data_IF_675089947668
#
_entry.id   IF_675089947668
#
_cell.length_a   1.000
_cell.length_b   1.000
_cell.length_c   1.000
_cell.angle_alpha   90.00
_cell.angle_beta   90.00
_cell.angle_gamma   90.00
#
_symmetry.space_group_name_H-M   'P 1'
#
loop_
_entity.id
_entity.type
_entity.pdbx_description
1 polymer ?
#
# COMPACT_ATOMS: atom_id res chain seq x y z
N UNK A 1 -36.71 -66.26 -1.57
CA UNK A 1 -35.22 -65.19 -2.24
C UNK A 1 -35.74 -63.93 -1.98
N UNK A 2 -35.31 -62.87 -1.13
CA UNK A 2 -35.62 -61.59 -0.80
C UNK A 2 -34.01 -60.94 -1.39
N UNK A 3 -33.72 -59.75 -2.04
CA UNK A 3 -33.45 -58.67 -2.61
C UNK A 3 -33.11 -57.85 -1.20
N UNK A 4 -32.21 -57.53 -1.13
CA UNK A 4 -31.47 -56.07 -0.26
C UNK A 4 -31.22 -55.14 -1.18
N UNK A 5 -32.04 -54.25 -1.45
CA UNK A 5 -32.05 -52.55 -1.88
C UNK A 5 -31.27 -51.83 -0.92
N UNK A 6 -29.81 -51.86 -1.82
CA UNK A 6 -28.63 -50.75 -1.32
C UNK A 6 -28.89 -49.45 -1.75
N UNK A 7 -28.71 -48.79 -0.51
CA UNK A 7 -29.06 -47.39 -0.57
C UNK A 7 -27.88 -46.55 -0.93
N UNK A 8 -28.31 -45.63 -2.08
CA UNK A 8 -27.45 -44.27 -2.19
C UNK A 8 -27.01 -43.12 -1.23
N UNK A 9 -25.87 -42.98 -0.93
CA UNK A 9 -25.47 -41.90 -0.42
C UNK A 9 -24.71 -41.15 -0.69
N UNK A 10 -24.68 -40.02 -2.04
CA UNK A 10 -23.97 -39.33 -2.37
C UNK A 10 -23.81 -38.23 -1.51
N UNK A 11 -23.02 -38.19 -0.77
CA UNK A 11 -22.42 -36.70 -0.16
C UNK A 11 -21.40 -35.66 -1.06
N UNK A 12 -22.64 -34.72 -1.78
CA UNK A 12 -22.20 -33.24 -2.00
C UNK A 12 -21.18 -32.59 -1.40
N UNK A 13 -20.24 -32.55 -0.95
CA UNK A 13 -19.44 -31.39 -0.44
C UNK A 13 -19.08 -30.10 -1.32
N UNK A 14 -20.22 -29.27 -0.74
CA UNK A 14 -20.21 -28.22 -1.29
C UNK A 14 -19.14 -27.16 -0.16
N UNK A 15 -18.02 -27.28 -0.87
CA UNK A 15 -17.07 -26.09 -0.56
C UNK A 15 -17.73 -24.78 -0.21
N UNK A 16 -17.93 -24.51 1.24
CA UNK A 16 -18.73 -22.86 1.60
C UNK A 16 -17.01 -22.39 1.44
N UNK A 17 -17.07 -21.73 0.33
CA UNK A 17 -15.73 -20.16 0.25
C UNK A 17 -16.57 -19.90 1.66
N UNK A 18 -15.68 -19.24 2.53
CA UNK A 18 -15.74 -18.79 3.60
C UNK A 18 -15.15 -17.43 3.40
N UNK A 19 -15.60 -16.63 2.82
CA UNK A 19 -14.97 -14.78 2.51
C UNK A 19 -15.21 -14.20 4.09
N UNK A 20 -14.41 -14.45 4.81
CA UNK A 20 -14.15 -13.71 6.05
C UNK A 20 -14.59 -12.14 5.52
N UNK A 21 -15.13 -11.73 5.56
CA UNK A 21 -15.11 -9.99 5.39
C UNK A 21 -14.93 -9.74 7.10
N UNK A 22 -13.34 -10.25 7.38
CA UNK A 22 -13.10 -9.37 8.75
C UNK A 22 -12.68 -7.58 8.29
N UNK A 23 -13.50 -6.77 8.44
CA UNK A 23 -13.19 -5.48 8.54
C UNK A 23 -11.94 -5.05 8.33
N UNK A 24 -11.72 -5.30 7.11
CA UNK A 24 -10.49 -4.68 7.14
C UNK A 24 -10.21 -3.51 7.69
N UNK A 25 -9.10 -3.51 8.25
CA UNK A 25 -8.25 -1.71 8.99
C UNK A 25 -8.31 -0.84 7.63
N UNK A 26 -8.39 0.06 7.93
CA UNK A 26 -8.89 1.67 7.19
C UNK A 26 -6.87 1.80 7.16
N UNK A 27 -6.17 1.48 5.62
CA UNK A 27 -5.04 1.90 5.28
C UNK A 27 -4.38 3.39 5.91
N UNK A 28 -5.12 4.31 6.36
CA UNK A 28 -4.61 5.50 7.02
C UNK A 28 -4.29 5.13 8.50
N UNK A 29 -5.43 4.09 9.33
CA UNK A 29 -4.90 3.74 10.74
C UNK A 29 -3.79 2.71 10.47
N UNK A 30 -3.15 2.41 9.77
CA UNK A 30 -2.31 1.57 9.31
C UNK A 30 -1.50 2.65 8.90
N UNK A 31 -1.21 3.39 8.49
CA UNK A 31 0.01 4.70 7.95
C UNK A 31 0.06 5.37 9.58
N UNK A 32 -0.98 6.03 10.16
CA UNK A 32 -0.88 5.95 11.33
C UNK A 32 -0.29 5.90 12.63
N UNK A 33 0.61 4.73 12.61
CA UNK A 33 0.96 3.92 13.53
C UNK A 33 2.10 3.31 12.95
N UNK A 34 2.77 3.85 11.89
CA UNK A 34 4.32 3.51 11.67
C UNK A 34 5.04 4.76 12.25
N UNK A 35 6.33 4.63 12.73
CA UNK A 35 7.27 5.53 13.23
C UNK A 35 7.11 6.47 12.23
N UNK A 36 6.68 7.76 12.55
CA UNK A 36 7.45 9.09 11.85
C UNK A 36 8.57 9.85 12.29
N UNK A 37 9.90 8.34 12.22
CA UNK A 37 11.28 8.60 11.83
C UNK A 37 12.04 9.99 10.54
N UNK A 38 12.44 10.76 10.93
CA UNK A 38 12.47 12.16 9.89
C UNK A 38 13.29 11.41 8.49
N UNK A 39 14.20 10.36 8.94
CA UNK A 39 14.73 9.92 7.88
C UNK A 39 13.98 8.72 7.22
N UNK A 40 13.24 8.11 7.58
CA UNK A 40 12.75 7.01 7.08
C UNK A 40 11.91 7.07 5.93
N UNK A 41 10.74 6.20 5.80
CA UNK A 41 9.95 6.23 4.36
C UNK A 41 8.85 4.81 4.40
N UNK A 42 7.95 5.30 4.13
CA UNK A 42 6.76 3.99 3.92
C UNK A 42 6.71 3.76 1.84
N UNK A 43 6.86 2.27 1.94
CA UNK A 43 7.00 1.76 0.87
C UNK A 43 6.31 0.39 0.57
N UNK A 44 4.97 0.60 -0.35
CA UNK A 44 4.00 -0.72 -0.62
C UNK A 44 4.95 -1.62 -1.69
N UNK A 45 5.35 -2.74 -1.31
CA UNK A 45 6.57 -3.59 -2.53
C UNK A 45 4.81 -4.15 -3.00
N UNK A 46 6.00 -4.47 -4.21
CA UNK A 46 5.17 -5.59 -5.45
C UNK A 46 4.55 -6.65 -4.60
N UNK A 47 5.39 -7.25 -3.51
CA UNK A 47 4.31 -7.81 -2.79
C UNK A 47 2.77 -7.97 -1.93
N UNK A 48 2.41 -6.69 -2.22
CA UNK A 48 1.46 -6.11 -1.16
C UNK A 48 1.80 -5.93 0.14
N UNK A 49 3.09 -5.82 0.58
CA UNK A 49 3.57 -5.54 1.81
C UNK A 49 4.28 -3.99 2.04
N UNK A 50 3.21 -3.47 2.94
CA UNK A 50 3.45 -2.01 3.14
C UNK A 50 4.51 -2.10 4.54
N UNK A 51 5.99 -1.63 4.09
CA UNK A 51 6.89 -1.44 5.08
C UNK A 51 7.53 -0.03 5.19
N UNK A 52 7.72 0.48 6.64
CA UNK A 52 8.59 1.36 7.20
C UNK A 52 10.32 0.99 7.04
N UNK A 53 10.91 1.59 6.43
CA UNK A 53 11.94 1.44 6.20
C UNK A 53 12.93 3.02 6.81
N UNK A 54 13.78 2.24 7.87
CA UNK A 54 14.49 3.54 8.62
C UNK A 54 15.45 4.18 7.91
N UNK A 55 16.35 5.26 8.25
CA UNK A 55 16.74 6.49 7.19
C UNK A 55 18.33 5.06 7.21
N UNK A 56 18.71 4.00 7.62
CA UNK A 56 19.54 2.99 7.32
C UNK A 56 19.23 1.96 6.64
N UNK A 57 17.63 1.90 5.95
CA UNK A 57 17.28 0.96 5.03
C UNK A 57 16.78 -0.50 5.61
N UNK A 58 16.81 -0.36 6.76
CA UNK A 58 16.11 -1.82 8.13
C UNK A 58 14.57 -1.49 8.00
N UNK A 59 13.62 -3.04 8.04
CA UNK A 59 12.62 -2.39 8.23
C UNK A 59 12.17 -2.68 9.94
N UNK A 60 11.28 -1.33 9.63
CA UNK A 60 10.83 -1.00 11.47
C UNK A 60 9.61 -1.45 11.83
N UNK A 61 8.62 -1.38 10.79
CA UNK A 61 7.13 -1.81 10.73
C UNK A 61 7.15 -2.87 9.55
N UNK A 62 5.99 -3.53 9.42
CA UNK A 62 5.52 -3.88 8.29
C UNK A 62 4.01 -4.25 8.34
N UNK A 63 3.09 -4.03 7.35
CA UNK A 63 1.86 -4.45 7.11
C UNK A 63 1.58 -4.83 5.80
N UNK A 64 1.10 -6.41 6.05
CA UNK A 64 0.71 -7.08 4.83
C UNK A 64 -0.46 -6.63 4.64
N UNK A 65 -0.77 -5.83 3.07
CA UNK A 65 -2.20 -5.70 2.91
C UNK A 65 -2.90 -6.14 2.26
N UNK A 66 -4.36 -6.40 2.19
CA UNK A 66 -5.32 -6.87 0.97
C UNK A 66 -5.49 -6.44 0.06
N UNK A 67 -6.32 -6.64 -1.16
CA UNK A 67 -6.23 -5.97 -2.44
C UNK A 67 -7.45 -5.06 -1.78
N UNK A 68 -8.26 -4.54 -0.79
CA UNK A 68 -8.76 -3.28 -1.02
C UNK A 68 -7.87 -2.17 -0.29
N UNK A 69 -7.34 -2.54 0.63
CA UNK A 69 -5.88 -1.21 0.94
C UNK A 69 -5.55 -1.11 0.24
N UNK A 70 -4.56 -1.83 -1.02
CA UNK A 70 -3.71 -1.61 -1.57
C UNK A 70 -4.84 -0.31 -2.39
N UNK A 71 -5.59 -0.58 -2.45
CA UNK A 71 -6.36 0.23 -3.44
C UNK A 71 -6.58 1.58 -2.93
N UNK A 72 -6.75 1.30 -1.67
CA UNK A 72 -6.89 2.66 -0.40
C UNK A 72 -5.46 3.62 -0.38
N UNK A 73 -4.24 2.26 -0.34
CA UNK A 73 -3.37 2.89 -0.01
C UNK A 73 -2.88 4.11 -1.32
N UNK A 74 -2.81 3.29 -2.98
CA UNK A 74 -2.44 3.49 -3.86
C UNK A 74 -3.42 5.13 -4.42
N UNK A 75 -4.88 5.09 -3.77
CA UNK A 75 -5.64 6.42 -3.98
C UNK A 75 -4.90 7.72 -3.53
N UNK A 76 -3.80 7.54 -2.60
CA UNK A 76 -3.06 8.74 -2.21
C UNK A 76 -2.25 9.42 -3.30
N UNK A 77 -1.68 8.43 -4.72
CA UNK A 77 -0.88 9.50 -4.93
C UNK A 77 -1.71 9.62 -6.37
N UNK A 78 -0.15 11.05 -6.97
CA UNK A 78 -1.48 11.54 -8.68
C UNK A 78 -2.57 10.52 -9.07
N UNK A 79 -3.02 11.34 -9.78
CA UNK A 79 -4.17 10.33 -10.80
C UNK A 79 -3.21 9.77 -12.06
N UNK A 80 -2.59 10.23 -12.32
CA UNK A 80 -1.73 9.75 -13.24
C UNK A 80 -0.82 8.51 -13.16
N UNK A 81 -0.15 8.33 -11.66
CA UNK A 81 0.12 7.23 -11.54
C UNK A 81 -0.71 6.34 -10.87
N UNK A 82 -1.70 6.67 -10.61
CA UNK A 82 -2.90 5.65 -10.24
C UNK A 82 -3.26 4.45 -10.82
N UNK A 83 -3.38 4.95 -12.38
CA UNK A 83 -4.01 3.42 -13.56
C UNK A 83 -2.34 2.75 -13.51
N UNK A 84 -1.14 2.94 -13.27
CA UNK A 84 0.06 2.14 -13.05
C UNK A 84 0.31 1.25 -11.98
N UNK A 85 -0.18 1.72 -11.01
CA UNK A 85 -0.24 1.47 -9.89
C UNK A 85 -1.30 0.13 -9.71
N UNK A 86 -2.42 0.55 -10.22
CA UNK A 86 -3.50 -0.62 -10.17
C UNK A 86 -3.18 -1.44 -10.67
N UNK A 87 -2.77 -1.27 -12.13
CA UNK A 87 -2.17 -2.33 -12.84
C UNK A 87 -1.23 -3.27 -12.24
N UNK A 88 -0.08 -2.56 -11.44
CA UNK A 88 0.76 -3.34 -11.08
C UNK A 88 0.63 -4.25 -10.08
N UNK A 89 -0.51 -3.86 -9.18
CA UNK A 89 -1.06 -4.48 -7.89
C UNK A 89 -2.32 -5.68 -8.52
N UNK A 90 -2.24 -5.24 -10.01
CA UNK A 90 -3.78 -6.45 -9.74
C UNK A 90 -3.62 -7.83 -9.60
N UNK A 91 -4.40 -8.68 -8.49
CA UNK A 91 -4.65 -9.97 -8.08
C UNK A 91 -3.38 -10.27 -7.11
N UNK A 92 -2.47 -9.06 -6.70
CA UNK A 92 -1.89 -9.04 -5.45
C UNK A 92 -2.92 -8.79 -4.00
N UNK A 93 -1.99 -9.77 -3.13
CA UNK A 93 -2.62 -9.63 -1.78
C UNK A 93 -1.57 -10.00 -0.89
N UNK A 94 -1.30 -8.92 0.09
CA UNK A 94 0.04 -9.01 0.95
C UNK A 94 0.25 -9.91 2.08
N UNK A 95 -0.87 -10.37 2.57
CA UNK A 95 -1.81 -11.47 3.36
C UNK A 95 -0.89 -12.81 3.06
N UNK A 96 -0.73 -13.43 2.08
CA UNK A 96 -0.05 -14.10 1.25
C UNK A 96 1.21 -14.51 1.56
N UNK A 97 1.90 -13.54 2.15
CA UNK A 97 3.44 -13.37 2.29
C UNK A 97 3.49 -13.33 3.66
N UNK A 98 3.87 -14.62 4.13
CA UNK A 98 3.48 -15.51 5.98
C UNK A 98 5.38 -15.53 6.26
N UNK A 99 6.62 -15.47 5.28
CA UNK A 99 7.83 -15.38 5.48
C UNK A 99 7.98 -14.52 6.38
N UNK A 100 8.45 -14.84 7.74
CA UNK A 100 8.90 -13.56 8.62
C UNK A 100 10.12 -12.83 8.24
N UNK A 101 11.09 -13.64 7.57
CA UNK A 101 12.62 -12.70 7.19
C UNK A 101 12.03 -12.34 5.86
N UNK A 102 11.27 -12.44 4.76
CA UNK A 102 11.22 -11.64 4.00
C UNK A 102 10.28 -10.37 4.21
N UNK A 103 9.68 -10.54 5.26
CA UNK A 103 8.42 -9.02 5.76
C UNK A 103 9.70 -8.36 6.11
N UNK A 104 10.59 -8.35 6.64
CA UNK A 104 11.49 -7.95 7.55
C UNK A 104 12.96 -7.64 6.93
N UNK A 105 13.23 -8.55 6.18
CA UNK A 105 14.53 -8.67 4.70
C UNK A 105 14.00 -8.94 3.78
N UNK A 106 13.39 -7.73 2.94
CA UNK A 106 12.84 -7.94 1.66
C UNK A 106 14.02 -8.46 0.72
N UNK A 107 13.86 -8.99 -0.34
CA UNK A 107 15.10 -9.22 -1.26
C UNK A 107 14.87 -7.70 -2.15
N UNK A 108 15.75 -7.60 -3.16
CA UNK A 108 16.10 -6.64 -3.66
C UNK A 108 15.17 -5.57 -4.13
N UNK A 109 14.19 -6.37 -5.12
CA UNK A 109 13.09 -6.40 -5.94
C UNK A 109 11.75 -5.03 -5.44
N UNK A 110 11.95 -5.58 -3.80
CA UNK A 110 10.71 -4.86 -2.65
C UNK A 110 11.75 -3.83 -2.11
N UNK A 111 12.73 -3.21 -2.60
CA UNK A 111 13.24 -2.14 -1.72
C UNK A 111 12.61 -0.52 -3.10
N UNK A 112 12.54 0.25 -1.96
CA UNK A 112 12.14 1.30 -2.55
C UNK A 112 13.68 2.13 -3.59
N UNK A 113 12.95 2.12 -5.33
CA UNK A 113 13.96 2.57 -5.74
C UNK A 113 13.85 4.23 -6.37
N UNK A 114 14.80 4.88 -6.05
CA UNK A 114 15.05 6.30 -6.20
C UNK A 114 15.39 6.93 -7.58
N UNK A 115 14.72 7.53 -8.35
CA UNK A 115 15.24 8.17 -9.07
C UNK A 115 16.46 9.01 -9.06
N UNK A 116 17.81 8.79 -8.87
CA UNK A 116 18.06 9.68 -8.55
C UNK A 116 18.47 11.15 -8.77
N UNK A 117 18.97 12.52 -7.87
CA UNK A 117 18.89 13.58 -7.98
C UNK A 117 17.84 14.57 -8.92
N UNK A 118 16.96 13.72 -8.92
CA UNK A 118 15.75 14.97 -10.08
C UNK A 118 15.44 16.37 -8.89
N UNK A 119 16.25 16.94 -8.97
CA UNK A 119 15.77 18.28 -8.14
C UNK A 119 14.08 18.54 -8.48
N UNK A 120 13.54 18.60 -6.92
CA UNK A 120 12.11 19.31 -6.60
C UNK A 120 11.72 20.48 -7.37
N UNK A 121 11.71 20.27 -8.77
CA UNK A 121 11.20 21.15 -9.44
C UNK A 121 9.72 21.41 -10.01
N UNK A 122 9.31 22.23 -8.92
CA UNK A 122 7.77 22.44 -8.50
C UNK A 122 7.32 22.93 -10.03
N UNK A 123 6.64 22.80 -11.10
CA UNK A 123 6.00 23.26 -11.90
C UNK A 123 4.43 23.96 -11.34
N UNK A 124 4.65 25.49 -10.84
CA UNK A 124 3.83 26.21 -10.61
C UNK A 124 2.85 26.23 -11.40
N UNK A 125 1.85 25.73 -12.04
CA UNK A 125 1.06 26.10 -13.24
C UNK A 125 0.59 25.15 -12.77
N UNK A 126 -0.46 24.48 -12.15
CA UNK A 126 -1.90 23.88 -12.39
C UNK A 126 -2.95 24.87 -12.09
N UNK A 127 -3.94 24.17 -12.40
CA UNK A 127 -5.35 24.69 -12.66
C UNK A 127 -5.95 25.62 -11.38
N UNK A 128 -6.84 26.33 -11.25
CA UNK A 128 -7.04 27.01 -9.71
C UNK A 128 -8.07 25.98 -9.51
N UNK A 129 -7.33 26.03 -8.25
CA UNK A 129 -8.40 25.00 -7.20
C UNK A 129 -10.13 25.48 -7.15
N UNK A 130 -10.74 24.52 -6.68
CA UNK A 130 -12.21 24.65 -6.66
C UNK A 130 -12.40 24.62 -5.07
N UNK A 131 -13.09 25.67 -4.29
CA UNK A 131 -12.49 25.73 -2.78
C UNK A 131 -13.92 24.90 -1.86
N UNK A 132 -14.28 23.92 -2.40
CA UNK A 132 -15.48 22.98 -1.89
C UNK A 132 -15.22 21.49 -2.14
N UNK A 133 -13.86 21.39 -1.88
CA UNK A 133 -13.23 19.91 -2.11
C UNK A 133 -11.98 19.89 -0.82
N UNK A 134 -11.82 20.35 -0.78
CA UNK A 134 -10.37 20.86 -0.17
C UNK A 134 -9.82 20.30 1.42
N UNK A 135 -9.27 19.03 1.53
CA UNK A 135 -8.74 18.14 2.18
C UNK A 135 -7.94 17.05 1.64
N UNK A 136 -8.49 16.69 0.64
CA UNK A 136 -7.45 15.57 -0.04
C UNK A 136 -6.89 15.86 -1.15
N UNK A 137 -6.30 17.20 -1.20
CA UNK A 137 -6.02 17.49 -1.99
C UNK A 137 -4.73 18.17 -2.63
N UNK A 138 -3.76 18.21 -0.85
CA UNK A 138 -3.00 19.31 -0.71
C UNK A 138 -1.67 18.58 -0.53
N UNK A 139 -1.35 17.30 -0.37
CA UNK A 139 -0.17 16.64 0.26
C UNK A 139 0.02 15.65 -1.14
N UNK A 140 -0.40 14.91 -1.98
CA UNK A 140 -0.35 14.42 -3.04
C UNK A 140 0.49 14.89 -3.92
N UNK A 141 1.00 16.37 -4.03
CA UNK A 141 1.58 16.49 -5.49
C UNK A 141 2.76 17.17 -4.73
N UNK A 142 3.60 16.87 -3.56
CA UNK A 142 4.27 17.42 -2.75
C UNK A 142 5.21 15.96 -2.70
N UNK A 143 6.22 15.99 -3.67
CA UNK A 143 7.50 15.06 -3.53
C UNK A 143 8.50 14.85 -2.56
N UNK A 144 8.72 13.62 -2.44
CA UNK A 144 9.79 13.55 -1.20
C UNK A 144 10.37 12.31 -1.20
N UNK A 145 11.54 12.32 -0.94
CA UNK A 145 12.69 10.83 -0.55
C UNK A 145 12.80 10.50 0.78
N UNK A 146 11.97 11.08 1.53
CA UNK A 146 11.73 10.70 3.34
C UNK A 146 10.44 11.32 4.35
N UNK A 147 10.18 10.91 5.21
CA UNK A 147 8.78 11.56 6.20
C UNK A 147 9.77 13.40 6.27
N UNK A 148 10.59 13.19 6.45
CA UNK A 148 11.22 14.72 7.05
C UNK A 148 11.39 15.65 5.90
N UNK A 149 10.92 15.22 4.32
CA UNK A 149 10.72 15.96 3.58
C UNK A 149 8.87 16.66 3.77
N UNK A 150 8.55 16.41 4.23
CA UNK A 150 7.00 16.64 4.60
C UNK A 150 6.58 17.38 5.64
N UNK A 151 6.52 18.61 5.25
CA UNK A 151 6.38 19.69 6.48
C UNK A 151 4.91 20.36 6.45
N UNK A 152 4.12 19.90 5.86
CA UNK A 152 2.69 20.34 6.07
C UNK A 152 2.17 19.39 7.04
N UNK A 153 1.34 19.78 8.56
CA UNK A 153 0.96 19.59 9.12
C UNK A 153 -0.55 18.34 9.20
N UNK A 154 -0.98 17.95 8.51
CA UNK A 154 -1.30 16.62 7.69
C UNK A 154 -0.76 16.05 6.83
N UNK A 155 -0.03 16.33 6.20
CA UNK A 155 1.21 15.50 5.31
C UNK A 155 2.87 15.21 6.10
N UNK A 156 2.38 13.87 6.94
CA UNK A 156 3.33 13.62 7.70
C UNK A 156 4.34 12.27 7.23
N UNK A 157 3.70 11.84 6.55
CA UNK A 157 4.39 10.85 5.83
C UNK A 157 4.52 10.38 4.33
N UNK A 158 5.90 10.06 3.96
CA UNK A 158 6.74 9.68 2.77
C UNK A 158 5.85 8.45 2.22
N UNK A 159 5.57 8.45 1.26
CA UNK A 159 4.91 6.91 0.58
C UNK A 159 5.46 7.06 -0.62
N UNK A 160 5.66 5.81 -1.24
CA UNK A 160 6.50 4.87 -2.34
C UNK A 160 5.46 3.99 -2.82
N UNK A 161 5.26 3.65 -3.62
CA UNK A 161 4.57 2.43 -3.92
C UNK A 161 5.14 1.34 -5.72
N UNK A 162 5.45 0.17 -5.11
CA UNK A 162 5.73 -0.56 -6.38
C UNK A 162 6.70 -0.05 -7.24
N UNK A 163 6.29 0.29 -8.74
CA UNK A 163 6.68 0.83 -9.76
C UNK A 163 7.06 2.27 -10.09
N UNK A 164 6.38 3.45 -9.12
CA UNK A 164 6.51 4.97 -9.08
C UNK A 164 7.67 4.80 -7.83
N UNK A 165 8.57 5.39 -9.20
CA UNK A 165 10.27 5.92 -8.18
C UNK A 165 10.05 7.13 -7.46
N UNK A 166 8.83 7.94 -8.07
CA UNK A 166 8.96 9.05 -6.92
C UNK A 166 7.83 8.78 -5.33
N UNK A 167 8.32 9.44 -4.31
CA UNK A 167 7.59 9.13 -3.30
C UNK A 167 6.81 10.44 -3.24
N UNK A 168 5.50 10.43 -2.54
CA UNK A 168 4.51 11.70 -2.44
C UNK A 168 4.30 11.74 -1.11
N UNK A 169 4.20 13.17 -0.69
CA UNK A 169 3.85 13.10 1.19
C UNK A 169 1.89 12.69 0.81
N UNK A 170 1.85 11.98 2.13
CA UNK A 170 0.35 11.23 2.44
C UNK A 170 -0.33 11.98 3.45
N UNK A 171 -1.84 12.25 3.07
CA UNK A 171 -2.59 12.68 3.69
C UNK A 171 -3.44 11.93 4.78
N UNK A 172 -2.75 11.30 5.33
CA UNK A 172 -3.68 10.18 6.07
C UNK A 172 -3.78 10.62 7.39
#
# INVERSE_FOLDING_TARGET
MKLPISLLVLFLCSSISASSDEKEKDVSEVISKNPDEADGVLYLGLDGVLREFDGSGNVSAYYALGPKQIKQYNSYFPTDDQEKLNKAFDGVDGRNVTDKDQLLHPGHGFWPVDDGDAKSAIPSNGPRDDPNNDKKLVCNREQCKKHGDCKKPDCKFCGKSGPVRKGYCLSV
#
